data_IF_044904283680
#
_entry.id   IF_044904283680
#
_cell.length_a   1.000
_cell.length_b   1.000
_cell.length_c   1.000
_cell.angle_alpha   90.00
_cell.angle_beta   90.00
_cell.angle_gamma   90.00
#
_symmetry.space_group_name_H-M   'P 1'
#
loop_
_entity.id
_entity.type
_entity.pdbx_description
1 polymer ?
#
# COMPACT_ATOMS: atom_id res chain seq x y z
N UNK A 1 -9.19 -7.32 -3.32
CA UNK A 1 -9.18 -6.48 -2.86
C UNK A 1 -8.13 -4.99 -3.69
N UNK A 2 -8.46 -3.89 -4.21
CA UNK A 2 -7.60 -2.77 -4.28
C UNK A 2 -6.98 -2.20 -3.23
N UNK A 3 -5.44 -2.05 -3.12
CA UNK A 3 -4.81 -1.16 -2.74
C UNK A 3 -3.80 0.11 -3.32
N UNK A 4 -4.64 1.51 -3.03
CA UNK A 4 -3.95 2.69 -3.96
C UNK A 4 -3.17 3.31 -2.79
N UNK A 5 -1.62 3.54 -3.46
CA UNK A 5 -0.95 4.61 -3.02
C UNK A 5 0.59 4.12 -3.13
N UNK A 6 1.13 4.83 -2.68
CA UNK A 6 2.59 4.79 -2.92
C UNK A 6 3.32 3.53 -1.66
N UNK A 7 4.18 2.98 -2.98
CA UNK A 7 5.59 1.87 -1.89
C UNK A 7 6.03 2.63 -0.47
N UNK A 8 5.99 3.77 -1.14
CA UNK A 8 7.05 4.84 0.09
C UNK A 8 6.47 4.81 1.29
N UNK A 9 4.61 5.33 1.14
CA UNK A 9 4.25 5.74 2.28
C UNK A 9 4.06 5.17 3.47
N UNK A 10 4.44 5.30 4.23
CA UNK A 10 4.11 4.33 5.72
C UNK A 10 3.04 3.77 6.22
N UNK A 11 1.95 4.53 5.84
CA UNK A 11 0.72 4.04 5.26
C UNK A 11 0.09 3.18 5.32
N UNK A 12 0.61 2.94 3.68
CA UNK A 12 0.57 2.04 2.65
C UNK A 12 1.03 0.61 3.26
N UNK A 13 2.31 1.07 3.99
CA UNK A 13 3.24 -0.45 3.85
C UNK A 13 2.50 -1.11 5.09
N UNK A 14 1.96 0.12 6.44
CA UNK A 14 1.33 -0.75 7.50
C UNK A 14 -0.12 -1.39 6.86
N UNK A 15 -0.53 -0.96 5.80
CA UNK A 15 -1.91 -1.81 5.56
C UNK A 15 -1.15 -2.85 4.89
N UNK A 16 -0.77 -2.92 4.04
CA UNK A 16 -0.25 -4.23 2.88
C UNK A 16 0.27 -5.25 4.36
N UNK A 17 1.02 -4.69 5.65
CA UNK A 17 1.46 -6.13 6.32
C UNK A 17 0.03 -6.34 7.01
N UNK A 18 -1.13 -5.49 7.19
CA UNK A 18 -2.02 -6.31 7.85
C UNK A 18 -2.63 -7.00 7.05
N UNK A 19 -2.68 -6.90 6.06
CA UNK A 19 -3.29 -7.53 4.87
C UNK A 19 -2.94 -8.88 4.98
N UNK A 20 -1.12 -8.94 4.66
CA UNK A 20 -0.39 -9.68 4.37
C UNK A 20 -0.68 -11.21 6.01
N UNK A 21 -0.94 -10.50 7.33
CA UNK A 21 -1.24 -11.48 8.13
C UNK A 21 -2.31 -11.76 8.41
N UNK A 22 -3.79 -11.06 7.60
CA UNK A 22 -4.75 -11.56 7.73
C UNK A 22 -4.94 -12.53 6.49
N UNK A 23 -4.21 -12.68 5.87
CA UNK A 23 -4.25 -13.47 4.56
C UNK A 23 -5.36 -13.21 3.18
N UNK A 24 -5.56 -11.61 3.26
CA UNK A 24 -6.27 -11.60 2.50
C UNK A 24 -5.44 -11.20 1.14
N UNK A 25 -5.82 -11.70 0.01
CA UNK A 25 -5.45 -11.48 -1.04
C UNK A 25 -6.02 -10.15 -1.94
N UNK A 26 -4.53 -9.40 -2.02
CA UNK A 26 -5.16 -7.88 -2.56
C UNK A 26 -3.88 -7.26 -3.98
N UNK A 27 -4.49 -6.59 -4.71
CA UNK A 27 -3.22 -5.76 -6.02
C UNK A 27 -3.19 -4.65 -5.62
N UNK A 28 -2.19 -4.52 -5.42
CA UNK A 28 -1.36 -3.13 -5.34
C UNK A 28 -1.33 -2.31 -6.50
N UNK A 29 -2.06 -0.86 -6.27
CA UNK A 29 -1.43 -0.19 -7.35
C UNK A 29 -1.23 0.93 -7.02
N UNK A 30 0.04 1.82 -7.29
CA UNK A 30 1.38 2.08 -7.25
C UNK A 30 -0.06 4.07 -7.81
N UNK A 31 0.11 4.72 -6.89
CA UNK A 31 -0.67 5.77 -7.40
C UNK A 31 -0.05 7.14 -6.08
N UNK A 32 -0.23 8.30 -6.89
CA UNK A 32 0.25 9.59 -6.17
C UNK A 32 2.02 9.78 -6.59
N UNK A 33 2.25 10.98 -7.08
CA UNK A 33 3.52 11.49 -7.13
C UNK A 33 4.53 11.35 -6.50
N UNK A 34 6.04 11.37 -6.44
CA UNK A 34 6.79 11.36 -5.54
C UNK A 34 6.53 12.19 -4.81
N UNK A 35 6.49 12.55 -2.94
CA UNK A 35 7.05 13.02 -2.22
C UNK A 35 8.14 13.76 -2.38
N UNK A 36 7.84 14.96 -3.14
CA UNK A 36 9.44 15.56 -3.46
C UNK A 36 9.22 17.28 -2.62
N UNK A 37 9.79 17.51 -1.53
CA UNK A 37 10.34 18.95 -1.98
C UNK A 37 11.69 18.30 -2.20
#
# INVERSE_FOLDING_TARGET
MELYGRMTSFNVQKVRWLLEELAVSYTHIELGGRFEL
#
